data_IF_170986391692
#
_entry.id   IF_170986391692
#
_cell.length_a   1.000
_cell.length_b   1.000
_cell.length_c   1.000
_cell.angle_alpha   90.00
_cell.angle_beta   90.00
_cell.angle_gamma   90.00
#
_symmetry.space_group_name_H-M   'P 1'
#
loop_
_entity.id
_entity.type
_entity.pdbx_description
1 polymer ?
#
# COMPACT_ATOMS: atom_id res chain seq x y z
N UNK A 1 -0.86 33.01 -13.91
CA UNK A 1 -0.59 32.15 -14.30
C UNK A 1 -0.61 30.74 -14.14
N UNK A 2 -1.64 30.33 -15.09
CA UNK A 2 -3.04 29.23 -15.04
C UNK A 2 -1.80 27.85 -15.55
N UNK A 3 -1.29 26.68 -14.93
CA UNK A 3 -1.00 25.82 -15.93
C UNK A 3 -0.90 24.32 -15.18
N UNK A 4 -1.18 23.34 -15.18
CA UNK A 4 -1.52 22.09 -15.06
C UNK A 4 -2.48 21.22 -14.46
N UNK A 5 -3.71 21.49 -15.05
CA UNK A 5 -5.28 20.47 -14.73
C UNK A 5 -5.33 19.38 -16.01
N UNK A 6 -4.17 19.20 -16.99
CA UNK A 6 -4.71 18.19 -18.04
C UNK A 6 -3.87 16.97 -17.98
N UNK A 7 -3.05 16.51 -16.95
CA UNK A 7 -2.55 14.96 -16.80
C UNK A 7 -3.02 14.14 -16.77
N UNK A 8 -3.98 13.98 -15.62
CA UNK A 8 -4.85 12.90 -15.19
C UNK A 8 -5.57 12.40 -15.91
N UNK A 9 -6.70 13.01 -17.09
CA UNK A 9 -7.29 12.82 -17.50
C UNK A 9 -7.01 11.92 -19.02
N UNK A 10 -5.82 12.72 -19.50
CA UNK A 10 -5.11 11.63 -20.49
C UNK A 10 -4.56 10.50 -19.62
N UNK A 11 -4.14 10.03 -18.68
CA UNK A 11 -3.80 8.89 -18.88
C UNK A 11 -5.42 7.75 -17.97
N UNK A 12 -6.25 8.32 -17.64
CA UNK A 12 -7.67 7.76 -17.80
C UNK A 12 -8.19 7.14 -19.34
N UNK A 13 -7.78 8.06 -20.49
CA UNK A 13 -8.60 7.99 -21.88
C UNK A 13 -7.23 7.12 -22.19
N UNK A 14 -6.25 6.57 -21.74
CA UNK A 14 -5.49 5.55 -22.45
C UNK A 14 -5.86 4.72 -22.06
N UNK A 15 -6.03 4.09 -20.65
CA UNK A 15 -6.57 2.71 -19.95
C UNK A 15 -8.21 2.98 -20.50
N UNK A 16 -8.40 3.70 -20.97
CA UNK A 16 -10.04 3.14 -21.60
C UNK A 16 -10.22 2.70 -23.45
N UNK A 17 -8.86 3.06 -23.78
CA UNK A 17 -8.84 2.47 -24.90
C UNK A 17 -8.62 0.73 -25.14
N UNK A 18 -7.57 0.54 -24.08
CA UNK A 18 -7.47 -0.99 -23.69
C UNK A 18 -8.46 -2.21 -23.82
N UNK A 19 -9.82 -1.55 -23.24
CA UNK A 19 -11.39 -2.30 -23.58
C UNK A 19 -11.80 -3.23 -24.28
N UNK A 20 -11.46 -2.79 -25.54
CA UNK A 20 -12.09 -3.58 -26.67
C UNK A 20 -12.06 -5.23 -26.70
N UNK A 21 -10.69 -5.42 -26.70
CA UNK A 21 -10.18 -7.00 -27.21
C UNK A 21 -10.52 -7.90 -25.71
N UNK A 22 -10.12 -7.60 -24.97
CA UNK A 22 -9.87 -8.42 -23.60
C UNK A 22 -11.07 -8.56 -22.85
N UNK A 23 -12.35 -8.67 -23.39
CA UNK A 23 -13.89 -9.11 -23.01
C UNK A 23 -14.23 -10.67 -23.39
N UNK A 24 -13.70 -11.24 -24.35
CA UNK A 24 -13.91 -12.56 -24.74
C UNK A 24 -13.06 -13.36 -23.44
N UNK A 25 -13.52 -13.95 -22.68
CA UNK A 25 -12.94 -15.51 -22.62
C UNK A 25 -12.21 -15.64 -21.27
N UNK A 26 -13.26 -14.32 -19.68
CA UNK A 26 -13.30 -15.04 -18.54
C UNK A 26 -14.10 -15.56 -17.91
N UNK A 27 -14.97 -16.13 -18.52
CA UNK A 27 -16.07 -16.72 -17.80
C UNK A 27 -15.77 -18.56 -17.64
N UNK A 28 -15.50 -18.71 -16.46
CA UNK A 28 -15.19 -20.12 -15.77
C UNK A 28 -13.46 -20.38 -15.54
N UNK A 29 -12.77 -19.73 -15.59
CA UNK A 29 -11.50 -20.00 -15.82
C UNK A 29 -10.67 -20.00 -14.29
N UNK A 30 -9.68 -20.79 -14.08
CA UNK A 30 -8.88 -20.38 -13.06
C UNK A 30 -7.99 -19.46 -13.36
N UNK A 31 -8.11 -18.18 -12.16
CA UNK A 31 -7.34 -17.09 -12.38
C UNK A 31 -5.84 -16.96 -12.07
N UNK A 32 -5.43 -18.43 -11.80
CA UNK A 32 -4.04 -18.84 -11.68
C UNK A 32 -3.05 -18.33 -13.02
N UNK A 33 -2.08 -17.52 -12.44
CA UNK A 33 -0.93 -16.55 -13.50
C UNK A 33 -1.42 -15.37 -13.56
N UNK A 34 -2.70 -14.94 -13.67
CA UNK A 34 -3.52 -13.52 -13.40
C UNK A 34 -2.08 -12.24 -12.96
N UNK A 35 -1.78 -11.56 -13.85
CA UNK A 35 -0.98 -10.55 -13.72
C UNK A 35 -1.96 -8.88 -13.66
N UNK A 36 -1.69 -7.97 -12.52
CA UNK A 36 -2.36 -7.08 -12.32
C UNK A 36 -1.36 -6.35 -12.09
N UNK A 37 -1.51 -5.09 -12.14
CA UNK A 37 -0.66 -3.35 -11.73
C UNK A 37 -1.89 -2.88 -11.05
N UNK A 38 -1.62 -2.06 -9.91
CA UNK A 38 -2.54 -0.73 -9.41
C UNK A 38 -1.82 0.50 -9.12
N UNK A 39 -2.50 1.32 -9.22
CA UNK A 39 -2.23 2.98 -8.00
C UNK A 39 -2.89 2.10 -6.46
N UNK A 40 -1.95 2.58 -5.39
CA UNK A 40 -2.17 2.37 -3.96
C UNK A 40 -2.28 3.76 -3.76
N UNK A 41 -3.63 3.90 -1.98
CA UNK A 41 -3.54 5.15 -1.40
C UNK A 41 -3.96 4.52 0.00
N UNK A 42 -2.78 4.79 0.52
CA UNK A 42 -2.24 4.76 2.05
C UNK A 42 -2.32 5.43 3.20
N UNK A 43 -3.51 5.09 4.07
CA UNK A 43 -3.74 6.04 5.13
C UNK A 43 -3.03 5.12 6.41
N UNK A 44 -2.30 5.64 7.05
CA UNK A 44 -1.33 5.37 8.47
C UNK A 44 -2.21 6.00 9.94
N UNK A 45 -2.07 4.89 10.67
CA UNK A 45 -2.55 5.67 11.98
C UNK A 45 -1.47 5.36 13.09
N UNK A 46 -0.69 5.78 13.03
CA UNK A 46 0.09 5.79 13.86
C UNK A 46 -0.08 5.76 15.74
N UNK A 47 0.32 4.98 16.66
CA UNK A 47 -0.13 4.67 18.01
C UNK A 47 0.58 5.70 18.89
N UNK A 48 1.23 6.88 18.16
CA UNK A 48 2.03 7.34 19.14
C UNK A 48 1.52 8.54 19.70
N UNK A 49 1.39 9.28 20.73
CA UNK A 49 0.61 9.90 22.06
C UNK A 49 -0.37 10.94 21.02
N UNK A 50 -0.02 11.39 20.06
CA UNK A 50 -0.48 12.71 19.40
C UNK A 50 -1.61 11.67 18.28
N UNK A 51 -1.96 10.19 17.81
CA UNK A 51 -2.66 9.54 16.81
C UNK A 51 -2.46 10.43 15.76
N UNK A 52 -1.08 10.65 14.80
CA UNK A 52 -0.64 11.27 13.96
C UNK A 52 -1.52 10.48 12.61
N UNK A 53 -2.10 11.18 11.92
CA UNK A 53 -2.30 10.77 10.46
C UNK A 53 -1.28 10.41 9.24
N UNK A 54 -0.66 9.41 9.20
CA UNK A 54 0.06 9.43 7.88
C UNK A 54 -0.80 9.40 6.31
N UNK A 55 -0.52 10.41 5.51
CA UNK A 55 -1.56 10.19 4.16
C UNK A 55 -0.43 9.60 2.79
N UNK A 56 -0.31 8.99 1.99
CA UNK A 56 0.31 8.62 0.82
C UNK A 56 -0.33 8.03 -0.24
N UNK A 57 0.50 7.91 -1.02
CA UNK A 57 0.42 7.39 -2.37
C UNK A 57 1.24 6.27 -2.81
N UNK A 58 1.07 5.45 -3.73
CA UNK A 58 1.67 4.43 -4.19
C UNK A 58 1.30 3.31 -5.17
N UNK A 59 2.11 2.32 -5.63
CA UNK A 59 1.61 1.36 -6.48
C UNK A 59 2.14 -0.28 -6.12
N UNK A 60 1.57 -1.11 -6.82
CA UNK A 60 1.64 -2.15 -6.50
C UNK A 60 1.18 -3.06 -7.65
N UNK A 61 1.74 -4.37 -7.67
CA UNK A 61 1.76 -5.16 -8.50
C UNK A 61 0.97 -6.59 -7.75
N UNK A 62 -0.05 -6.94 -8.64
CA UNK A 62 -0.30 -8.62 -7.71
C UNK A 62 0.17 -10.06 -8.91
N UNK A 63 0.09 -11.00 -8.14
CA UNK A 63 0.34 -12.09 -9.43
C UNK A 63 -0.28 -13.33 -8.45
N UNK A 64 -1.76 -13.55 -8.92
CA UNK A 64 -2.51 -14.65 -8.56
C UNK A 64 -1.44 -16.08 -8.78
N UNK A 65 -1.15 -16.61 -7.55
CA UNK A 65 -0.14 -17.67 -7.63
C UNK A 65 -1.67 -18.83 -7.77
N UNK A 66 -2.20 -18.79 -7.30
CA UNK A 66 -3.79 -20.05 -6.93
C UNK A 66 -4.40 -19.57 -6.78
N UNK A 67 -5.49 -20.71 -7.00
CA UNK A 67 -6.97 -20.49 -6.66
C UNK A 67 -7.42 -19.47 -5.38
N UNK A 68 -6.53 -20.23 -4.46
CA UNK A 68 -6.99 -18.95 -3.29
C UNK A 68 -5.72 -18.58 -2.85
N UNK A 69 -4.62 -18.56 -3.04
CA UNK A 69 -3.42 -17.64 -2.75
C UNK A 69 -3.09 -15.81 -4.15
N UNK A 70 -3.18 -15.29 -3.65
CA UNK A 70 -2.68 -14.02 -4.41
C UNK A 70 -1.46 -13.41 -3.65
N UNK A 71 -0.30 -13.08 -4.55
CA UNK A 71 0.66 -12.20 -4.04
C UNK A 71 1.05 -10.72 -4.41
N UNK A 72 0.85 -9.61 -3.72
CA UNK A 72 1.29 -8.38 -3.98
C UNK A 72 2.20 -7.96 -3.46
N UNK A 73 3.13 -7.45 -4.14
CA UNK A 73 4.33 -6.27 -4.27
C UNK A 73 3.74 -5.01 -4.52
N UNK A 74 4.36 -3.80 -3.59
CA UNK A 74 3.98 -2.64 -3.19
C UNK A 74 5.07 -1.34 -2.83
N UNK A 75 5.17 -0.20 -3.20
CA UNK A 75 5.73 0.31 -2.73
C UNK A 75 4.67 2.01 -2.53
N UNK A 76 4.94 2.14 -1.50
CA UNK A 76 4.08 3.27 -0.97
C UNK A 76 5.21 4.38 -0.61
N UNK A 77 4.65 6.07 -0.92
CA UNK A 77 5.49 7.52 -0.20
C UNK A 77 4.32 7.58 0.73
N UNK A 78 4.86 7.69 2.65
CA UNK A 78 3.90 8.28 3.15
C UNK A 78 4.35 9.59 3.65
N UNK A 79 3.86 10.55 4.51
CA UNK A 79 3.82 11.68 4.88
C UNK A 79 2.91 12.35 6.00
N UNK A 80 3.20 13.15 6.95
CA UNK A 80 2.55 12.62 8.41
C UNK A 80 3.51 14.21 8.86
N UNK A 81 2.96 14.78 9.55
CA UNK A 81 2.77 15.78 10.46
C UNK A 81 3.16 15.34 11.83
N UNK A 82 4.28 15.35 12.52
CA UNK A 82 4.45 14.60 13.55
C UNK A 82 4.23 15.53 14.88
N UNK A 83 3.98 16.85 14.48
CA UNK A 83 3.86 18.06 15.17
C UNK A 83 3.78 19.57 14.53
N UNK A 84 3.46 20.45 15.39
CA UNK A 84 3.75 22.11 14.64
C UNK A 84 5.25 21.98 14.52
N UNK A 85 6.00 21.07 14.37
CA UNK A 85 7.53 21.38 14.51
C UNK A 85 8.16 20.91 13.64
N UNK A 86 7.59 19.00 13.97
CA UNK A 86 8.45 17.97 12.17
C UNK A 86 7.04 17.41 11.10
N UNK A 87 7.76 17.24 10.21
CA UNK A 87 6.90 16.74 9.37
C UNK A 87 7.76 15.09 9.01
N UNK A 88 7.43 13.74 9.03
CA UNK A 88 7.84 12.43 8.87
C UNK A 88 7.91 12.26 7.16
N UNK A 89 8.30 11.77 6.74
CA UNK A 89 8.53 10.83 5.24
C UNK A 89 8.54 9.45 5.11
N UNK A 90 7.70 8.42 5.03
CA UNK A 90 7.96 7.24 5.28
C UNK A 90 8.01 6.37 3.87
N UNK A 91 8.54 5.77 3.27
CA UNK A 91 9.34 4.72 1.88
C UNK A 91 8.65 3.41 2.47
N UNK A 92 7.75 2.57 1.71
CA UNK A 92 7.74 1.12 2.03
C UNK A 92 8.05 0.51 1.09
N UNK A 93 8.67 -0.56 1.34
CA UNK A 93 8.91 -1.06 -0.08
C UNK A 93 8.60 -2.92 0.66
N UNK A 94 7.70 -3.45 -0.16
CA UNK A 94 6.99 -4.69 0.64
C UNK A 94 6.15 -5.37 -0.22
N UNK A 95 6.24 -6.78 0.38
CA UNK A 95 4.94 -7.59 -0.15
C UNK A 95 4.23 -8.32 0.82
N UNK A 96 3.34 -8.98 0.00
CA UNK A 96 2.34 -9.62 1.00
C UNK A 96 1.61 -11.09 0.35
N UNK A 97 1.05 -11.59 0.95
CA UNK A 97 0.07 -12.99 0.81
C UNK A 97 -1.16 -12.72 0.80
N UNK A 98 -1.93 -12.45 -0.26
CA UNK A 98 -3.50 -13.00 0.15
C UNK A 98 -4.00 -14.19 0.15
N UNK A 99 -4.53 -14.59 1.15
CA UNK A 99 -5.71 -15.95 1.11
C UNK A 99 -6.98 -15.44 1.31
N UNK A 100 -7.82 -15.78 -0.08
CA UNK A 100 -9.35 -16.30 0.05
C UNK A 100 -9.52 -17.37 0.61
N UNK A 101 -10.80 -17.53 1.47
CA UNK A 101 -11.94 -18.24 2.09
C UNK A 101 -12.59 -19.22 0.86
N UNK A 102 -12.52 -19.06 -0.39
CA UNK A 102 -13.09 -19.54 -1.42
C UNK A 102 -12.42 -19.47 -2.79
N UNK A 103 -12.40 -20.54 -3.55
CA UNK A 103 -11.80 -20.46 -5.29
C UNK A 103 -12.01 -18.99 -5.53
N UNK A 104 -11.03 -18.44 -6.31
CA UNK A 104 -11.28 -17.48 -7.27
C UNK A 104 -11.40 -17.72 -8.39
N UNK A 105 -12.20 -18.72 -8.50
CA UNK A 105 -12.98 -19.03 -9.80
C UNK A 105 -14.10 -18.27 -10.73
N UNK A 106 -14.52 -17.27 -10.27
CA UNK A 106 -15.61 -16.36 -10.85
C UNK A 106 -15.30 -15.53 -10.44
N UNK A 107 -15.24 -14.13 -11.42
CA UNK A 107 -15.73 -12.43 -11.35
C UNK A 107 -17.24 -12.81 -11.04
N UNK A 108 -18.09 -13.62 -10.75
CA UNK A 108 -19.54 -13.40 -10.24
C UNK A 108 -19.78 -12.81 -9.17
N UNK A 109 -18.14 -12.77 -8.44
CA UNK A 109 -18.72 -12.10 -6.85
C UNK A 109 -18.21 -10.42 -7.01
N UNK A 110 -19.04 -9.95 -6.64
CA UNK A 110 -18.88 -8.31 -6.35
C UNK A 110 -17.53 -7.94 -5.66
N UNK A 111 -18.15 -8.71 -4.23
CA UNK A 111 -16.79 -9.06 -3.03
C UNK A 111 -16.05 -9.98 -2.71
N UNK A 112 -14.66 -9.84 -2.56
CA UNK A 112 -13.81 -11.28 -2.45
C UNK A 112 -12.91 -10.51 -1.12
N UNK A 113 -13.36 -11.49 -0.38
CA UNK A 113 -12.90 -11.00 1.21
C UNK A 113 -11.36 -11.97 1.25
N UNK A 114 -10.23 -11.75 1.99
CA UNK A 114 -9.00 -12.30 2.02
C UNK A 114 -8.53 -12.31 3.38
N UNK A 115 -7.54 -12.58 3.53
CA UNK A 115 -6.94 -12.53 4.97
C UNK A 115 -5.35 -11.97 3.96
N UNK A 116 -4.70 -11.23 4.73
CA UNK A 116 -3.49 -10.72 4.08
C UNK A 116 -2.38 -10.22 5.11
N UNK A 117 -0.97 -11.49 4.63
CA UNK A 117 0.16 -10.97 5.88
C UNK A 117 1.47 -10.88 4.67
N UNK A 118 2.41 -10.09 5.53
CA UNK A 118 3.30 -10.14 4.36
C UNK A 118 4.83 -9.00 5.52
N UNK A 119 5.39 -8.36 4.78
CA UNK A 119 6.89 -7.51 4.82
C UNK A 119 7.02 -6.28 4.34
N UNK A 120 7.19 -5.44 4.94
CA UNK A 120 8.15 -4.49 4.07
C UNK A 120 9.60 -4.29 5.10
N UNK A 121 10.36 -3.19 3.76
CA UNK A 121 11.54 -2.50 4.11
C UNK A 121 10.75 -1.03 4.14
N UNK A 122 11.19 -0.11 5.75
CA UNK A 122 10.90 0.85 5.90
C UNK A 122 11.48 1.98 6.24
N UNK A 123 11.77 2.68 5.09
CA UNK A 123 12.87 4.04 5.18
C UNK A 123 11.92 5.21 5.94
N UNK A 124 12.00 5.63 6.93
CA UNK A 124 11.84 7.20 7.07
C UNK A 124 12.58 7.70 7.56
N UNK A 125 12.00 9.57 7.33
CA UNK A 125 13.03 10.29 7.52
C UNK A 125 12.41 11.48 8.36
N UNK A 126 12.25 11.96 9.74
CA UNK A 126 11.74 13.10 10.13
C UNK A 126 12.56 14.39 10.21
N UNK A 127 11.77 15.30 9.44
CA UNK A 127 13.24 16.83 9.35
C UNK A 127 11.73 17.66 10.36
N UNK A 128 12.66 19.15 10.87
CA UNK A 128 12.36 20.32 11.60
C UNK A 128 12.01 20.88 10.37
N UNK A 129 10.38 21.70 10.62
CA UNK A 129 9.55 22.54 9.16
C UNK A 129 10.88 23.49 8.88
N UNK A 130 11.40 24.48 9.83
CA UNK A 130 11.98 25.85 9.83
C UNK A 130 13.60 25.35 9.75
N UNK A 131 13.95 24.32 9.99
CA UNK A 131 15.69 23.84 10.12
C UNK A 131 15.57 22.46 9.05
N UNK A 132 15.99 22.60 8.13
CA UNK A 132 16.24 21.46 7.30
C UNK A 132 17.12 20.59 7.61
N UNK A 133 18.35 20.97 8.14
CA UNK A 133 19.37 20.35 8.53
C UNK A 133 19.08 19.60 9.93
N UNK A 134 17.85 20.43 10.12
CA UNK A 134 17.82 19.11 11.38
C UNK A 134 16.99 18.18 11.46
N UNK A 135 17.74 16.60 11.00
CA UNK A 135 16.76 15.77 10.44
C UNK A 135 17.03 14.75 10.99
N UNK A 136 17.14 13.14 11.09
CA UNK A 136 17.08 12.04 11.40
C UNK A 136 16.49 10.72 10.46
N UNK A 137 17.42 9.79 10.35
CA UNK A 137 16.69 9.00 9.17
C UNK A 137 16.41 7.50 9.97
N UNK A 138 16.09 6.52 9.51
CA UNK A 138 15.66 5.05 10.28
C UNK A 138 15.91 4.29 8.68
N UNK A 139 16.34 2.88 8.73
CA UNK A 139 15.87 1.91 7.93
C UNK A 139 15.04 0.84 8.75
N UNK A 140 13.90 0.65 8.61
CA UNK A 140 13.77 -0.33 9.11
C UNK A 140 13.51 -1.68 8.61
N UNK A 141 12.93 -2.92 9.40
CA UNK A 141 11.76 -3.78 8.70
C UNK A 141 11.01 -4.09 9.70
N UNK A 142 9.15 -4.15 8.74
CA UNK A 142 8.58 -4.45 9.68
C UNK A 142 7.55 -5.62 9.06
N UNK A 143 6.96 -6.85 9.67
CA UNK A 143 5.86 -7.46 9.51
C UNK A 143 4.50 -6.66 9.72
N UNK A 144 3.48 -6.96 8.52
CA UNK A 144 2.05 -6.77 8.69
C UNK A 144 1.34 -7.96 8.49
N UNK A 145 -0.31 -7.54 8.92
CA UNK A 145 -0.85 -8.63 8.70
C UNK A 145 -2.17 -8.11 8.94
N UNK A 146 -3.66 -8.26 8.25
CA UNK A 146 -4.79 -7.48 8.15
C UNK A 146 -5.62 -8.77 7.41
N UNK A 147 -6.78 -7.57 7.28
CA UNK A 147 -8.04 -8.48 6.47
C UNK A 147 -8.12 -7.13 5.42
N UNK A 148 -8.86 -7.78 3.89
CA UNK A 148 -9.57 -7.11 3.19
C UNK A 148 -10.35 -7.36 1.98
N UNK A 149 -10.73 -6.58 1.50
CA UNK A 149 -11.88 -7.16 0.19
C UNK A 149 -11.87 -6.77 -1.15
N UNK A 150 -11.43 -7.40 -2.41
CA UNK A 150 -11.94 -6.72 -3.58
C UNK A 150 -12.71 -6.68 -3.79
N UNK A 151 -13.24 -5.72 -4.33
CA UNK A 151 -14.94 -5.12 -5.08
C UNK A 151 -14.05 -5.23 -6.51
N UNK A 152 -14.67 -6.53 -7.47
CA UNK A 152 -14.93 -6.49 -8.79
C UNK A 152 -15.25 -5.86 -9.36
N UNK A 153 -14.83 -4.97 -9.90
CA UNK A 153 -15.84 -3.95 -10.96
C UNK A 153 -16.02 -4.22 -11.89
N UNK A 154 -15.17 -5.72 -13.18
CA UNK A 154 -15.24 -5.63 -14.49
C UNK A 154 -14.28 -6.93 -14.09
N UNK A 155 -14.33 -7.66 -14.83
CA UNK A 155 -13.46 -8.87 -15.05
C UNK A 155 -11.90 -8.53 -15.39
N UNK A 156 -11.57 -7.26 -15.36
CA UNK A 156 -10.21 -6.77 -15.58
C UNK A 156 -9.98 -5.83 -14.65
N UNK A 157 -10.95 -5.20 -14.21
CA UNK A 157 -10.77 -4.22 -13.41
C UNK A 157 -11.29 -4.37 -11.94
N UNK A 158 -10.45 -4.37 -10.39
CA UNK A 158 -11.20 -4.28 -9.07
C UNK A 158 -10.44 -3.09 -8.41
N UNK A 159 -11.14 -2.52 -7.20
CA UNK A 159 -10.73 -2.10 -6.07
C UNK A 159 -11.06 -2.48 -5.04
N UNK A 160 -9.95 -2.26 -4.31
CA UNK A 160 -9.38 -3.06 -2.79
C UNK A 160 -9.66 -2.29 -1.54
N UNK A 161 -10.20 -2.54 -0.90
CA UNK A 161 -10.13 -1.60 0.73
C UNK A 161 -9.26 -3.02 2.18
N UNK A 162 -7.92 -2.64 2.18
CA UNK A 162 -7.51 -3.77 3.01
C UNK A 162 -7.38 -2.44 4.26
N UNK A 163 -6.93 -3.20 5.67
CA UNK A 163 -6.87 -3.06 6.72
C UNK A 163 -5.30 -3.82 7.58
N UNK A 164 -4.60 -3.34 7.62
CA UNK A 164 -3.91 -4.28 8.18
C UNK A 164 -2.50 -3.23 9.24
N UNK A 165 -2.29 -4.43 10.72
CA UNK A 165 -1.45 -4.00 11.63
C UNK A 165 0.05 -4.28 11.30
N UNK A 166 0.61 -3.23 11.15
CA UNK A 166 2.71 -3.27 10.80
C UNK A 166 2.91 -3.33 12.27
N UNK A 167 4.01 -4.23 12.18
CA UNK A 167 4.85 -3.90 13.47
C UNK A 167 6.00 -3.43 12.77
N UNK A 168 6.99 -2.85 13.45
CA UNK A 168 8.47 -2.13 13.09
C UNK A 168 9.10 -2.86 13.83
N UNK A 169 10.33 -3.02 13.30
CA UNK A 169 12.00 -3.75 14.00
C UNK A 169 13.05 -2.72 14.22
N UNK A 170 13.60 -2.58 14.95
CA UNK A 170 14.60 -1.76 14.73
C UNK A 170 14.79 -0.18 15.69
N UNK A 171 15.91 0.51 15.58
CA UNK A 171 15.47 1.87 16.11
C UNK A 171 14.33 2.48 15.75
N UNK A 172 14.10 3.71 16.37
CA UNK A 172 13.39 4.67 16.60
C UNK A 172 13.63 5.89 16.31
N UNK A 173 12.74 7.03 15.49
CA UNK A 173 13.03 8.28 15.78
C UNK A 173 12.02 9.11 16.36
N UNK A 174 12.81 9.75 17.68
CA UNK A 174 12.29 10.44 18.67
C UNK A 174 12.51 12.16 18.62
N UNK A 175 11.54 12.76 18.95
CA UNK A 175 11.05 13.96 19.31
C UNK A 175 10.89 14.80 19.96
N UNK A 176 11.74 15.45 20.83
CA UNK A 176 11.65 16.37 21.70
C UNK A 176 11.72 17.77 22.01
N UNK A 177 10.70 18.11 21.83
CA UNK A 177 10.95 19.99 22.12
C UNK A 177 11.00 20.70 23.82
N UNK A 178 12.13 20.98 23.52
CA UNK A 178 12.74 21.70 24.92
C UNK A 178 12.37 23.40 24.47
N UNK A 179 11.61 23.98 24.84
CA UNK A 179 11.38 25.54 24.63
C UNK A 179 11.63 25.86 23.13
N UNK A 180 12.37 26.61 22.71
CA UNK A 180 12.33 26.79 21.36
C UNK A 180 13.76 25.68 20.32
N UNK A 181 14.17 24.76 21.25
CA UNK A 181 14.62 23.45 20.88
C UNK A 181 14.16 22.92 20.42
N UNK A 182 14.23 21.74 18.96
CA UNK A 182 13.91 20.92 18.97
C UNK A 182 14.96 19.86 18.21
N UNK A 183 15.26 18.76 19.30
CA UNK A 183 15.90 17.46 19.50
C UNK A 183 14.94 16.31 18.44
N UNK A 184 16.15 15.94 17.27
CA UNK A 184 15.76 14.23 16.58
C UNK A 184 16.62 13.60 16.75
N UNK A 185 16.24 12.55 17.22
CA UNK A 185 17.42 11.65 18.09
C UNK A 185 16.61 10.34 17.74
N UNK A 186 17.92 9.16 17.01
CA UNK A 186 17.75 7.61 16.81
C UNK A 186 17.83 7.03 18.40
N UNK A 187 16.43 6.37 18.46
CA UNK A 187 16.30 5.75 19.90
C UNK A 187 16.31 4.09 19.97
N UNK A 188 17.38 3.45 20.59
CA UNK A 188 16.66 1.87 20.84
C UNK A 188 15.30 1.25 21.12
N UNK A 189 14.28 1.01 20.58
CA UNK A 189 13.03 0.58 20.89
C UNK A 189 13.50 -0.94 21.65
N UNK A 190 12.38 -0.29 23.09
CA UNK A 190 12.68 -1.48 24.09
C UNK A 190 11.39 -2.14 23.56
N UNK A 191 10.47 -1.73 23.20
CA UNK A 191 9.58 -2.30 22.60
C UNK A 191 9.01 -1.66 21.08
N UNK A 192 8.52 -3.12 20.20
CA UNK A 192 8.19 -3.11 19.30
C UNK A 192 6.95 -1.88 19.01
N UNK A 193 7.54 -0.81 18.16
CA UNK A 193 6.34 0.19 17.31
C UNK A 193 5.58 -0.54 16.14
N UNK A 194 4.31 -0.11 16.64
CA UNK A 194 3.01 -0.92 15.66
C UNK A 194 2.20 0.54 15.36
N UNK A 195 1.83 0.70 14.26
CA UNK A 195 1.00 1.32 13.61
C UNK A 195 -0.46 0.58 12.64
N UNK A 196 -1.79 1.36 12.34
CA UNK A 196 -2.29 0.59 11.53
C UNK A 196 -2.54 1.28 9.84
N UNK A 197 -2.25 0.36 8.75
CA UNK A 197 -2.60 1.44 7.59
C UNK A 197 -3.67 0.32 7.03
N UNK A 198 -4.45 1.60 6.61
CA UNK A 198 -6.04 1.25 5.50
C UNK A 198 -5.30 1.85 4.40
N UNK A 199 -5.52 0.68 3.38
CA UNK A 199 -5.33 0.77 2.08
C UNK A 199 -6.15 1.02 0.85
N UNK A 200 -6.40 1.66 0.18
CA UNK A 200 -7.61 1.73 -0.74
C UNK A 200 -6.43 1.74 -2.35
N UNK A 201 -7.32 0.42 -2.76
CA UNK A 201 -5.94 0.46 -4.40
C UNK A 201 -7.19 -0.37 -5.54
N UNK A 202 -6.67 0.72 -6.96
CA UNK A 202 -7.52 0.13 -7.99
C UNK A 202 -6.33 -0.31 -9.07
N UNK A 203 -6.61 -1.84 -9.18
CA UNK A 203 -5.77 -2.54 -10.10
C UNK A 203 -6.70 -3.08 -11.23
N UNK A 204 -5.71 -3.29 -12.32
CA UNK A 204 -5.93 -4.03 -13.62
C UNK A 204 -5.56 -4.92 -13.53
N UNK A 205 -6.00 -5.87 -14.51
CA UNK A 205 -5.11 -7.05 -14.61
C UNK A 205 -5.51 -7.35 -16.29
N UNK A 206 -3.85 -7.52 -16.71
CA UNK A 206 -3.52 -7.13 -17.55
C UNK A 206 -3.10 -8.76 -18.59
N UNK A 207 -2.68 -9.57 -18.16
CA UNK A 207 -2.78 -10.62 -18.84
C UNK A 207 -2.65 -11.82 -18.06
N UNK A 208 -2.40 -13.44 -18.40
CA UNK A 208 -1.47 -14.54 -17.71
C UNK A 208 -0.32 -14.90 -18.44
N UNK A 209 0.12 -15.38 -17.09
CA UNK A 209 1.35 -15.96 -17.15
C UNK A 209 1.14 -17.12 -17.69
N UNK A 210 0.29 -17.99 -17.28
CA UNK A 210 0.20 -19.15 -17.03
C UNK A 210 -1.05 -19.92 -16.90
N UNK A 211 -1.78 -20.46 -17.75
CA UNK A 211 -2.55 -21.68 -18.11
C UNK A 211 -2.98 -22.42 -17.04
N UNK A 212 -3.59 -23.12 -15.85
CA UNK A 212 -3.19 -24.07 -15.51
C UNK A 212 -5.13 -25.05 -15.68
N UNK A 213 -5.33 -25.15 -16.82
CA UNK A 213 -6.26 -26.25 -17.09
C UNK A 213 -5.46 -27.56 -17.13
N UNK A 214 -6.57 -27.89 -16.19
CA UNK A 214 -6.68 -29.37 -15.81
C UNK A 214 -8.09 -29.62 -15.57
#
# INVERSE_FOLDING_TARGET
MKKHKFVPAALLLLVASFNLEAQKSFSKQNLSGTFSLGTRNTFSIFSDDDNTIGKGIGGQFRLQVGPRMNTEWYFDYITSKNDSYTYRNDYHIGWSVMLYSKSNYRFDRLLQPYLIAGHCFDYSKVTQQNLKSNSANRLSMATQAGLGTHINITGNLDCSISGQYMVHFGKDIETTVNGDEVVIEKKNISQPDGHLLFTLSFNYKFFRLWNKDN
#
